data_IF_775125768619
#
_entry.id   IF_775125768619
#
_cell.length_a   1.000
_cell.length_b   1.000
_cell.length_c   1.000
_cell.angle_alpha   90.00
_cell.angle_beta   90.00
_cell.angle_gamma   90.00
#
_symmetry.space_group_name_H-M   'P 1'
#
loop_
_entity.id
_entity.type
_entity.pdbx_description
1 polymer ?
#
# COMPACT_ATOMS: atom_id res chain seq x y z
N UNK A 1 1.19 -3.26 -23.62
CA UNK A 1 2.17 -1.80 -23.45
C UNK A 1 2.50 -1.14 -22.33
N UNK A 2 3.70 -1.42 -21.90
CA UNK A 2 4.57 -0.75 -20.45
C UNK A 2 3.64 0.54 -20.50
N UNK A 3 2.56 1.02 -19.59
CA UNK A 3 2.48 2.59 -18.96
C UNK A 3 3.33 2.98 -18.30
N UNK A 4 4.24 3.59 -18.43
CA UNK A 4 5.46 4.10 -17.22
C UNK A 4 4.48 5.11 -16.66
N UNK A 5 4.40 4.99 -15.54
CA UNK A 5 3.57 6.00 -14.95
C UNK A 5 4.32 7.16 -14.49
N UNK A 6 3.73 7.95 -14.80
CA UNK A 6 3.86 10.01 -15.05
C UNK A 6 3.51 10.20 -13.87
N UNK A 7 3.67 11.28 -13.08
CA UNK A 7 3.25 11.69 -11.57
C UNK A 7 1.84 12.55 -12.20
N UNK A 8 1.52 12.95 -13.15
CA UNK A 8 0.22 13.13 -13.51
C UNK A 8 -1.07 12.16 -13.56
N UNK A 9 -0.76 10.99 -14.38
CA UNK A 9 -0.91 9.69 -14.26
C UNK A 9 -1.50 9.39 -13.14
N UNK A 10 -0.93 9.53 -11.67
CA UNK A 10 -1.21 8.96 -10.49
C UNK A 10 -2.22 9.76 -9.78
N UNK A 11 -2.23 11.02 -10.13
CA UNK A 11 -3.45 11.87 -10.08
C UNK A 11 -4.99 11.51 -11.02
N UNK A 12 -4.79 11.45 -12.27
CA UNK A 12 -5.13 11.32 -13.53
C UNK A 12 -6.29 9.49 -12.72
N UNK A 13 -5.67 8.62 -12.33
CA UNK A 13 -6.49 8.08 -11.31
C UNK A 13 -6.98 7.60 -10.30
N UNK A 14 -6.57 8.63 -9.64
CA UNK A 14 -7.09 9.17 -8.29
C UNK A 14 -8.79 9.90 -8.63
N UNK A 15 -8.63 10.87 -9.71
CA UNK A 15 -9.75 11.51 -10.12
C UNK A 15 -11.03 10.89 -10.76
N UNK A 16 -10.63 9.70 -11.90
CA UNK A 16 -11.54 9.67 -12.76
C UNK A 16 -12.40 8.64 -11.87
N UNK A 17 -12.20 7.67 -11.09
CA UNK A 17 -12.49 6.77 -10.12
C UNK A 17 -14.55 8.12 -9.32
N UNK A 18 -14.63 9.23 -10.19
CA UNK A 18 -15.49 9.56 -9.57
C UNK A 18 -16.78 9.91 -10.35
N UNK A 19 -16.92 9.00 -10.99
CA UNK A 19 -18.18 8.65 -12.02
C UNK A 19 -19.35 8.56 -10.44
N UNK A 20 -20.50 9.42 -10.31
CA UNK A 20 -21.13 8.81 -9.49
C UNK A 20 -22.99 8.77 -10.11
N UNK A 21 -22.62 7.65 -11.04
CA UNK A 21 -24.08 7.38 -10.97
C UNK A 21 -24.02 6.41 -10.56
N UNK A 22 -23.56 4.91 -10.36
CA UNK A 22 -23.63 3.58 -10.52
C UNK A 22 -23.65 2.80 -8.83
N UNK A 23 -23.62 3.69 -7.67
CA UNK A 23 -22.80 2.76 -6.65
C UNK A 23 -23.93 3.55 -5.30
N UNK A 24 -25.11 4.82 -5.48
CA UNK A 24 -25.61 5.15 -4.61
C UNK A 24 -25.42 5.11 -3.26
N UNK A 25 -23.95 5.92 -3.06
CA UNK A 25 -22.92 6.25 -1.75
C UNK A 25 -22.81 7.57 -2.03
N UNK A 26 -23.60 8.23 -0.74
CA UNK A 26 -23.58 9.49 -0.58
C UNK A 26 -22.49 9.49 0.75
N UNK A 27 -21.64 10.54 0.68
CA UNK A 27 -20.35 10.70 1.18
C UNK A 27 -19.41 9.80 1.52
N UNK A 28 -18.55 9.81 1.38
CA UNK A 28 -16.94 9.49 1.18
C UNK A 28 -15.72 10.53 1.04
N UNK A 29 -15.61 11.99 1.81
CA UNK A 29 -14.72 12.55 1.35
C UNK A 29 -13.01 12.22 1.76
N UNK A 30 -13.00 11.14 2.34
CA UNK A 30 -11.25 10.48 2.61
C UNK A 30 -10.60 9.43 1.72
N UNK A 31 -9.82 9.79 0.25
CA UNK A 31 -9.08 8.92 -0.01
C UNK A 31 -7.89 8.62 0.72
N UNK A 32 -7.26 7.56 1.00
CA UNK A 32 -6.07 7.11 0.81
C UNK A 32 -5.17 6.38 -0.21
N UNK A 33 -4.17 7.08 -0.27
CA UNK A 33 -2.77 7.27 -1.33
C UNK A 33 -1.40 6.70 -0.54
N UNK A 34 -0.76 5.22 -1.02
CA UNK A 34 0.05 4.61 -0.37
C UNK A 34 1.16 5.07 -1.40
N UNK A 35 2.31 6.04 -1.00
CA UNK A 35 3.87 5.77 -1.52
C UNK A 35 5.40 4.52 -0.96
N UNK A 36 5.08 3.36 -1.49
CA UNK A 36 6.27 2.08 -0.83
C UNK A 36 7.43 2.76 -1.19
N UNK A 37 8.34 3.80 -0.95
CA UNK A 37 9.52 3.87 -1.70
C UNK A 37 10.20 5.13 -1.16
N UNK A 38 11.79 5.02 -0.59
CA UNK A 38 12.64 6.06 -0.91
C UNK A 38 13.07 6.69 -2.27
N UNK A 39 13.34 6.12 -2.58
CA UNK A 39 13.41 6.06 -4.00
C UNK A 39 11.88 6.03 -5.35
N UNK A 40 11.67 7.58 -5.41
CA UNK A 40 11.19 7.55 -7.00
C UNK A 40 12.43 7.17 -7.89
N UNK A 41 12.42 7.10 -8.47
CA UNK A 41 13.21 7.34 -10.18
C UNK A 41 12.51 8.62 -10.52
N UNK A 42 10.95 8.98 -10.55
CA UNK A 42 9.96 10.33 -10.34
C UNK A 42 10.02 11.31 -9.64
N UNK A 43 9.72 12.23 -10.35
CA UNK A 43 9.61 13.77 -9.58
C UNK A 43 8.48 13.80 -8.47
N UNK A 44 8.56 14.56 -7.41
CA UNK A 44 8.00 14.67 -6.44
C UNK A 44 6.46 14.52 -7.18
N UNK A 45 5.39 13.80 -6.80
CA UNK A 45 4.11 14.39 -7.49
C UNK A 45 3.05 15.05 -6.34
N UNK A 46 3.39 15.03 -5.01
CA UNK A 46 2.66 15.51 -3.92
C UNK A 46 3.77 16.63 -3.06
N UNK A 47 2.86 17.71 -2.30
CA UNK A 47 3.90 18.85 -1.95
C UNK A 47 4.32 18.41 -0.96
N UNK A 48 5.62 18.85 -0.16
CA UNK A 48 6.26 18.53 1.00
C UNK A 48 6.29 20.18 1.71
N UNK A 49 6.42 20.09 3.44
CA UNK A 49 6.88 21.51 3.82
C UNK A 49 7.26 22.48 3.31
N UNK A 50 8.28 22.05 2.52
CA UNK A 50 9.00 22.98 1.69
C UNK A 50 8.53 23.88 0.54
N UNK A 51 7.66 23.18 -0.19
CA UNK A 51 6.66 23.38 -1.71
C UNK A 51 5.11 22.67 -1.19
N UNK A 52 4.82 23.90 -0.85
CA UNK A 52 3.42 23.64 0.21
C UNK A 52 2.59 23.43 -1.59
N UNK A 53 2.76 23.91 -2.46
CA UNK A 53 1.75 23.51 -3.39
C UNK A 53 2.29 23.02 -4.19
N UNK A 54 1.77 22.13 -5.12
CA UNK A 54 2.15 21.33 -6.43
C UNK A 54 0.49 21.47 -7.84
N UNK A 55 0.67 22.08 -8.69
CA UNK A 55 -0.04 21.77 -9.83
C UNK A 55 0.50 21.36 -11.09
N UNK A 56 -0.65 20.19 -11.31
CA UNK A 56 -0.53 19.33 -12.59
C UNK A 56 -1.42 19.70 -13.61
N UNK A 57 -1.75 19.14 -14.74
CA UNK A 57 -2.77 18.69 -15.89
C UNK A 57 -2.49 20.50 -16.56
N UNK A 58 -1.89 21.35 -17.09
CA UNK A 58 -1.66 22.62 -17.01
C UNK A 58 -2.78 23.29 -16.05
N UNK A 59 -1.92 23.16 -14.82
CA UNK A 59 -2.50 24.13 -13.65
C UNK A 59 -4.16 23.82 -13.31
N UNK A 60 -4.77 22.83 -13.87
CA UNK A 60 -6.16 21.87 -13.37
C UNK A 60 -6.07 21.79 -12.17
N UNK A 61 -4.99 20.22 -11.88
CA UNK A 61 -5.01 19.91 -10.54
C UNK A 61 -4.28 20.52 -9.56
N UNK A 62 -4.56 21.12 -8.18
CA UNK A 62 -3.94 21.72 -7.31
C UNK A 62 -3.38 21.18 -6.11
N UNK A 63 -2.91 20.44 -5.53
CA UNK A 63 -2.26 19.48 -4.44
C UNK A 63 -1.49 20.54 -3.60
N UNK A 64 -2.12 20.65 -2.57
CA UNK A 64 -2.05 21.72 -1.22
C UNK A 64 -1.28 20.33 -0.26
N UNK A 65 -0.11 20.96 0.41
CA UNK A 65 0.51 20.38 1.53
C UNK A 65 -0.61 21.01 2.80
N UNK A 66 -1.01 20.53 3.84
CA UNK A 66 -1.69 20.64 5.50
C UNK A 66 -0.48 20.24 6.40
N UNK A 67 -0.39 19.25 6.24
CA UNK A 67 0.44 18.33 7.46
C UNK A 67 1.00 17.24 7.21
N UNK A 68 2.05 17.10 7.64
CA UNK A 68 2.73 15.76 8.06
C UNK A 68 2.77 15.43 9.11
N UNK A 69 2.69 13.92 9.49
CA UNK A 69 2.80 13.34 10.93
C UNK A 69 4.01 12.33 10.15
N UNK A 70 4.62 11.59 11.52
CA UNK A 70 4.87 10.89 12.01
C UNK A 70 3.96 9.55 12.64
N UNK A 71 3.86 8.71 12.05
CA UNK A 71 3.27 7.27 12.46
C UNK A 71 4.08 6.65 13.74
N UNK A 72 4.71 5.88 12.96
CA UNK A 72 5.48 5.19 13.25
C UNK A 72 6.55 4.35 12.70
N UNK A 73 7.76 4.24 13.93
CA UNK A 73 9.08 3.64 12.34
C UNK A 73 9.38 4.68 11.24
N UNK A 74 9.71 4.30 10.45
CA UNK A 74 9.38 4.81 8.94
C UNK A 74 8.53 5.23 8.10
N UNK A 75 7.07 4.62 8.90
CA UNK A 75 6.22 5.35 7.98
C UNK A 75 5.56 6.56 8.59
N UNK A 76 4.96 7.58 7.00
CA UNK A 76 4.90 9.03 7.92
C UNK A 76 3.66 9.25 7.02
N UNK A 77 2.33 9.91 7.46
CA UNK A 77 1.27 10.26 6.94
C UNK A 77 1.24 12.06 6.63
N UNK A 78 0.89 12.08 5.35
CA UNK A 78 0.83 13.81 4.62
C UNK A 78 -0.37 13.72 4.75
N UNK A 79 -1.24 14.55 4.93
CA UNK A 79 -2.57 15.33 4.71
C UNK A 79 -2.60 16.41 3.72
N UNK A 80 -3.17 15.78 2.59
CA UNK A 80 -3.18 16.80 1.39
C UNK A 80 -4.71 17.56 0.98
N UNK A 81 -4.77 17.88 0.77
CA UNK A 81 -6.18 18.99 -0.32
C UNK A 81 -6.09 18.89 -1.88
N UNK A 82 -6.40 18.20 -2.41
CA UNK A 82 -6.74 18.57 -3.69
C UNK A 82 -7.76 18.81 -4.39
N UNK A 83 -7.42 20.03 -4.83
CA UNK A 83 -8.67 20.51 -5.82
C UNK A 83 -8.49 20.18 -7.31
N UNK A 84 -9.46 19.87 -8.55
CA UNK A 84 -9.98 19.72 -9.51
C UNK A 84 -11.28 20.26 -10.22
N UNK A 85 -11.15 20.96 -11.52
CA UNK A 85 -12.55 21.23 -11.90
C UNK A 85 -13.42 20.39 -12.04
N UNK A 86 -13.22 18.82 -12.15
CA UNK A 86 -14.34 17.75 -12.22
C UNK A 86 -15.05 17.54 -10.95
N UNK A 87 -14.63 18.14 -9.71
CA UNK A 87 -15.09 17.75 -8.67
C UNK A 87 -16.05 18.69 -7.58
N UNK A 88 -17.19 17.67 -7.85
CA UNK A 88 -18.38 18.47 -7.19
C UNK A 88 -18.14 19.38 -5.87
N UNK A 89 -17.33 19.14 -5.10
CA UNK A 89 -17.16 19.84 -3.31
C UNK A 89 -16.19 20.50 -3.98
N UNK A 90 -15.51 21.17 -4.93
CA UNK A 90 -14.26 21.98 -5.30
C UNK A 90 -13.22 21.23 -4.42
N UNK A 91 -12.87 20.35 -3.56
CA UNK A 91 -11.76 19.82 -3.19
C UNK A 91 -11.95 18.62 -2.46
N UNK A 92 -10.65 17.40 -2.45
CA UNK A 92 -10.60 16.22 -1.90
C UNK A 92 -9.72 16.38 -0.75
N UNK A 93 -10.17 15.12 0.29
CA UNK A 93 -8.75 15.14 1.46
C UNK A 93 -8.04 14.24 0.99
N UNK A 94 -6.84 13.80 0.88
CA UNK A 94 -6.20 12.54 0.80
C UNK A 94 -5.16 12.87 2.21
N UNK A 95 -5.39 11.44 2.18
CA UNK A 95 -4.28 10.99 2.73
C UNK A 95 -3.08 10.32 2.80
N UNK A 96 -1.78 10.51 2.61
CA UNK A 96 -0.72 10.11 1.46
C UNK A 96 0.10 9.57 2.85
N UNK A 97 0.01 8.26 2.64
CA UNK A 97 1.12 7.40 3.64
C UNK A 97 2.50 6.92 2.59
N UNK A 98 3.37 7.53 3.27
CA UNK A 98 4.66 6.91 3.21
C UNK A 98 5.66 6.01 3.65
N UNK A 99 5.83 5.13 3.59
CA UNK A 99 6.64 4.14 4.27
C UNK A 99 8.18 3.56 3.78
N UNK A 100 9.22 4.74 4.30
CA UNK A 100 10.51 4.91 3.81
C UNK A 100 11.70 4.09 4.54
N UNK A 101 11.31 2.92 4.96
CA UNK A 101 11.97 1.75 4.83
C UNK A 101 11.82 0.88 4.17
N UNK A 102 11.23 0.76 3.18
CA UNK A 102 11.13 -0.76 2.09
C UNK A 102 12.40 -0.46 0.96
N UNK A 103 13.25 -1.16 1.18
CA UNK A 103 14.42 -1.07 0.64
C UNK A 103 14.32 -1.46 -1.27
N UNK A 104 15.25 -0.84 -1.96
CA UNK A 104 14.73 -1.07 -3.56
C UNK A 104 15.39 -2.68 -4.22
N UNK A 105 16.35 -3.36 -3.42
CA UNK A 105 16.19 -4.87 -3.48
C UNK A 105 16.17 -5.53 -2.22
N UNK A 106 15.32 -6.28 -2.55
CA UNK A 106 14.80 -7.26 -0.98
C UNK A 106 13.28 -6.96 -0.55
N UNK A 107 13.41 -7.11 1.01
CA UNK A 107 11.83 -6.70 1.60
C UNK A 107 12.69 -5.95 2.75
N UNK A 108 11.41 -5.50 3.51
CA UNK A 108 12.22 -4.78 5.46
C UNK A 108 12.58 -6.03 5.89
N UNK A 109 12.92 -5.86 6.50
CA UNK A 109 13.53 -6.05 8.35
C UNK A 109 12.09 -6.27 8.88
N UNK A 110 11.39 -5.38 9.11
CA UNK A 110 10.00 -5.07 9.90
C UNK A 110 9.11 -6.35 9.59
N UNK A 111 9.22 -7.13 10.58
CA UNK A 111 7.71 -8.47 10.14
C UNK A 111 6.53 -7.46 10.64
N UNK A 112 5.93 -6.33 11.25
CA UNK A 112 4.84 -5.94 11.10
C UNK A 112 4.23 -4.89 10.38
N UNK A 113 5.41 -4.32 10.24
CA UNK A 113 5.14 -2.66 9.29
C UNK A 113 4.08 -2.78 8.44
N UNK A 114 3.85 -3.85 7.66
CA UNK A 114 3.02 -3.54 6.55
C UNK A 114 1.40 -3.99 7.02
N UNK A 115 1.34 -4.50 8.29
CA UNK A 115 -0.28 -4.65 8.55
C UNK A 115 -0.55 -3.31 9.33
N UNK A 116 0.70 -2.73 10.02
CA UNK A 116 0.32 -1.46 10.72
C UNK A 116 -0.16 -0.35 9.70
N UNK A 117 0.86 -0.47 8.77
CA UNK A 117 0.38 0.29 7.52
C UNK A 117 -1.01 0.31 6.78
N UNK A 118 -1.67 -1.28 6.91
CA UNK A 118 -3.08 -1.52 6.65
C UNK A 118 -3.86 -1.79 7.50
N UNK A 119 -3.73 -1.49 9.02
CA UNK A 119 -4.57 -0.99 9.92
C UNK A 119 -5.10 0.67 9.37
N UNK A 120 -4.37 1.33 9.00
CA UNK A 120 -5.11 2.92 8.54
C UNK A 120 -5.73 2.65 6.86
N UNK A 121 -6.02 1.59 6.80
CA UNK A 121 -6.66 1.74 5.17
C UNK A 121 -8.00 0.71 5.21
N UNK A 122 -7.69 -0.13 6.59
CA UNK A 122 -9.36 -0.74 6.56
C UNK A 122 -10.51 0.20 6.73
N UNK A 123 -11.92 -0.19 6.18
CA UNK A 123 -12.68 0.45 6.01
C UNK A 123 -12.85 1.61 5.36
N UNK A 124 -11.56 2.14 4.60
CA UNK A 124 -11.76 3.25 3.47
C UNK A 124 -12.04 2.62 2.25
N UNK A 125 -13.20 2.97 1.74
CA UNK A 125 -14.00 2.87 0.13
C UNK A 125 -13.06 2.11 -1.04
N UNK A 126 -12.15 3.35 -1.43
CA UNK A 126 -10.91 3.38 -2.02
C UNK A 126 -9.38 3.95 -1.52
N UNK A 127 -8.14 3.12 -1.95
CA UNK A 127 -6.58 3.23 -1.77
C UNK A 127 -6.24 3.22 -2.93
N UNK A 128 -5.47 3.65 -3.32
CA UNK A 128 -4.11 3.72 -4.02
C UNK A 128 -3.16 3.40 -3.60
N UNK A 129 -2.14 2.22 -4.03
CA UNK A 129 -1.09 1.76 -3.55
C UNK A 129 -0.29 1.39 -4.55
N UNK A 130 0.83 2.30 -4.66
CA UNK A 130 1.86 2.08 -5.66
C UNK A 130 3.30 1.98 -5.26
N UNK A 131 4.48 1.95 -5.68
CA UNK A 131 5.93 1.95 -5.56
C UNK A 131 6.22 2.48 -6.65
N UNK A 132 7.70 2.42 -7.40
CA UNK A 132 8.12 2.52 -9.14
C UNK A 132 7.04 2.15 -9.85
N UNK A 133 7.32 0.46 -9.91
CA UNK A 133 6.71 -0.09 -11.27
C UNK A 133 5.17 -0.20 -10.67
N UNK A 134 4.81 -0.52 -9.63
CA UNK A 134 3.31 -0.59 -9.00
C UNK A 134 3.27 -2.18 -9.49
N UNK A 135 4.47 -3.26 -9.54
CA UNK A 135 3.79 -4.66 -9.25
C UNK A 135 4.88 -5.47 -8.07
N UNK A 136 6.06 -4.91 -8.24
CA UNK A 136 6.79 -5.87 -6.63
C UNK A 136 6.04 -5.37 -5.32
N UNK A 137 6.67 -4.43 -4.59
CA UNK A 137 5.98 -4.13 -3.30
C UNK A 137 4.70 -3.42 -2.95
N UNK A 138 4.41 -3.29 -4.41
CA UNK A 138 2.52 -3.14 -4.30
C UNK A 138 1.97 -4.20 -4.24
N UNK A 139 2.38 -5.25 -5.17
CA UNK A 139 1.73 -6.48 -5.61
C UNK A 139 2.13 -7.24 -3.63
N UNK A 140 3.27 -6.94 -3.32
CA UNK A 140 3.61 -7.91 -2.10
C UNK A 140 2.44 -7.29 -0.73
N UNK A 141 2.48 -5.79 -0.54
CA UNK A 141 1.42 -5.36 0.48
C UNK A 141 -0.01 -5.43 0.23
N UNK A 142 -0.48 -5.87 -1.25
CA UNK A 142 -1.93 -5.73 -1.57
C UNK A 142 -2.01 -8.03 -1.62
N UNK A 143 -0.85 -8.12 -1.79
CA UNK A 143 -1.44 -9.77 -1.17
C UNK A 143 -1.51 -9.81 0.48
N UNK A 144 -0.43 -9.29 0.73
CA UNK A 144 -0.77 -9.15 2.80
C UNK A 144 -1.87 -8.68 2.96
N UNK A 145 -2.29 -7.47 2.25
CA UNK A 145 -3.92 -7.62 2.78
C UNK A 145 -5.00 -8.72 2.54
N UNK A 146 -4.69 -8.59 1.31
CA UNK A 146 -5.96 -10.18 0.74
C UNK A 146 -5.53 -11.18 2.07
N UNK A 147 -4.77 -11.61 1.89
CA UNK A 147 -4.09 -13.06 3.12
C UNK A 147 -4.48 -12.63 4.66
N UNK A 148 -4.37 -10.90 4.97
CA UNK A 148 -5.25 -10.86 6.20
C UNK A 148 -6.42 -10.83 6.37
N UNK A 149 -7.54 -10.40 5.11
CA UNK A 149 -8.80 -10.23 5.11
C UNK A 149 -9.10 -11.67 5.00
N UNK A 150 -8.87 -12.69 4.19
CA UNK A 150 -9.18 -14.29 3.97
C UNK A 150 -9.23 -14.79 5.16
N UNK A 151 -7.80 -14.49 6.64
CA UNK A 151 -8.15 -14.86 8.10
C UNK A 151 -9.25 -14.47 8.73
N UNK A 152 -8.90 -13.43 8.61
CA UNK A 152 -10.06 -12.31 9.47
C UNK A 152 -11.95 -12.95 9.22
N UNK A 153 -11.92 -13.38 7.85
CA UNK A 153 -12.92 -14.20 7.18
C UNK A 153 -12.84 -15.58 8.02
N UNK A 154 -11.61 -16.30 7.93
CA UNK A 154 -12.15 -17.49 8.93
C UNK A 154 -11.56 -18.88 7.39
N UNK A 155 -11.35 -18.21 5.99
CA UNK A 155 -11.47 -18.49 5.16
C UNK A 155 -10.04 -19.42 5.17
N UNK A 156 -9.92 -20.57 4.50
CA UNK A 156 -8.39 -21.28 3.92
C UNK A 156 -7.48 -20.25 3.18
N UNK A 157 -6.36 -20.02 3.38
CA UNK A 157 -5.71 -19.47 2.89
C UNK A 157 -4.13 -20.17 1.99
N UNK A 158 -4.63 -20.05 0.40
CA UNK A 158 -3.59 -20.12 -0.24
C UNK A 158 -2.77 -19.28 -0.75
N UNK A 159 -1.69 -19.06 -0.56
CA UNK A 159 -0.90 -18.09 -1.27
C UNK A 159 -1.09 -18.24 -2.42
N UNK A 160 0.05 -19.29 -2.90
CA UNK A 160 -0.24 -19.40 -4.26
C UNK A 160 -1.25 -19.24 -4.79
N UNK A 161 -2.26 -19.57 -4.65
CA UNK A 161 -3.74 -19.54 -6.13
C UNK A 161 -4.00 -17.69 -5.53
N UNK A 162 -3.64 -17.32 -4.13
CA UNK A 162 -3.64 -15.86 -4.20
C UNK A 162 -2.82 -14.85 -4.83
N UNK A 163 -1.57 -15.52 -4.77
CA UNK A 163 -0.82 -14.42 -5.93
C UNK A 163 -0.93 -15.09 -7.48
N UNK A 164 -1.24 -15.93 -7.97
CA UNK A 164 -1.95 -16.52 -9.24
C UNK A 164 -2.73 -15.33 -9.89
N UNK A 165 -4.07 -15.26 -8.67
CA UNK A 165 -5.27 -14.27 -9.36
C UNK A 165 -4.69 -13.38 -9.51
N UNK A 166 -3.78 -12.61 -8.27
CA UNK A 166 -3.65 -11.65 -8.43
C UNK A 166 -2.85 -10.70 -9.72
N UNK A 167 -1.70 -11.92 -10.25
CA UNK A 167 -1.04 -11.84 -11.66
C UNK A 167 -2.15 -11.44 -12.57
N UNK A 168 -3.05 -12.78 -12.48
CA UNK A 168 -4.04 -12.28 -13.64
C UNK A 168 -4.70 -10.68 -13.63
N UNK A 169 -4.63 -10.19 -12.83
CA UNK A 169 -5.51 -9.08 -12.27
C UNK A 169 -4.25 -7.62 -12.95
N UNK A 170 -3.20 -8.26 -12.55
CA UNK A 170 -1.91 -7.17 -12.98
C UNK A 170 -0.75 -7.98 -13.00
N UNK A 171 -0.34 -8.37 -14.64
CA UNK A 171 0.52 -9.22 -14.64
C UNK A 171 2.21 -8.59 -13.74
N UNK A 172 2.97 -10.28 -13.47
CA UNK A 172 4.46 -9.19 -13.22
C UNK A 172 4.39 -9.41 -11.79
N UNK A 173 3.19 -8.83 -11.06
CA UNK A 173 2.72 -8.69 -9.53
C UNK A 173 3.74 -9.65 -8.79
N UNK A 174 4.25 -9.00 -7.43
CA UNK A 174 5.42 -9.78 -6.35
C UNK A 174 6.38 -10.09 -7.42
N UNK A 175 7.42 -9.78 -7.95
CA UNK A 175 8.67 -9.93 -8.79
C UNK A 175 9.63 -10.78 -8.25
N UNK A 176 9.79 -10.90 -6.50
CA UNK A 176 11.11 -11.76 -6.34
C UNK A 176 10.92 -12.90 -5.64
N UNK A 177 11.68 -13.95 -5.38
CA UNK A 177 11.24 -15.06 -4.48
C UNK A 177 11.42 -14.34 -2.69
N UNK A 178 12.27 -13.26 -2.51
CA UNK A 178 12.26 -12.77 -1.29
C UNK A 178 10.72 -11.91 -0.65
N UNK A 179 10.06 -11.34 -2.21
CA UNK A 179 8.57 -10.57 -1.75
C UNK A 179 7.50 -11.83 -1.33
N UNK A 180 7.94 -12.49 -2.22
CA UNK A 180 6.75 -14.15 -1.92
C UNK A 180 7.34 -14.48 -0.60
N UNK A 181 8.75 -15.05 0.11
CA UNK A 181 8.44 -15.55 1.19
C UNK A 181 7.99 -14.49 2.33
N UNK A 182 8.51 -13.33 1.71
CA UNK A 182 7.90 -11.99 2.58
C UNK A 182 6.23 -12.22 3.41
N UNK A 183 5.76 -12.82 2.25
CA UNK A 183 3.98 -12.62 2.34
C UNK A 183 4.05 -13.41 3.45
N UNK A 184 4.44 -14.89 3.23
CA UNK A 184 4.59 -16.00 4.45
C UNK A 184 4.98 -15.53 5.55
N UNK A 185 6.35 -15.03 5.60
CA UNK A 185 6.70 -14.43 7.14
C UNK A 185 5.37 -13.33 7.66
N UNK A 186 5.47 -12.49 6.88
CA UNK A 186 4.41 -11.70 7.81
C UNK A 186 3.25 -12.41 8.23
N UNK A 187 2.35 -12.79 7.71
CA UNK A 187 1.24 -13.85 7.71
C UNK A 187 0.98 -14.69 8.97
N UNK A 188 2.68 -15.27 8.67
CA UNK A 188 2.94 -16.57 10.01
C UNK A 188 3.29 -15.85 11.73
N UNK A 189 3.81 -14.35 11.05
CA UNK A 189 4.26 -13.33 12.36
C UNK A 189 2.76 -12.91 13.03
N UNK A 190 1.99 -12.40 12.15
CA UNK A 190 0.24 -11.82 12.27
C UNK A 190 -0.10 -13.23 13.19
N UNK A 191 -0.48 -14.36 12.59
CA UNK A 191 -0.57 -15.98 13.74
C UNK A 191 0.08 -15.86 14.68
N UNK A 192 1.57 -15.63 15.14
CA UNK A 192 1.65 -15.65 16.45
C UNK A 192 1.21 -15.06 16.89
N UNK A 193 1.31 -13.78 17.02
CA UNK A 193 0.65 -12.43 17.65
C UNK A 193 -0.45 -12.92 18.08
N UNK A 194 -1.45 -13.27 17.36
CA UNK A 194 -2.70 -13.89 17.62
C UNK A 194 -2.60 -15.86 18.49
N UNK A 195 -1.61 -16.29 18.37
CA UNK A 195 -1.37 -17.33 18.84
C UNK A 195 -2.03 -18.12 20.12
N UNK A 196 -2.17 -16.99 21.31
CA UNK A 196 -2.63 -17.33 22.37
C UNK A 196 -4.42 -16.80 22.17
N UNK A 197 -4.96 -17.03 21.13
CA UNK A 197 -6.52 -16.58 21.24
C UNK A 197 -6.88 -17.73 20.27
N UNK A 198 -5.29 -18.28 19.31
CA UNK A 198 -5.84 -19.45 17.93
C UNK A 198 -5.46 -20.97 18.51
N UNK A 199 -4.95 -21.24 19.87
CA UNK A 199 -4.28 -22.43 20.12
C UNK A 199 -2.98 -23.18 19.23
N UNK A 200 -2.38 -22.67 18.98
CA UNK A 200 -1.73 -22.66 17.52
C UNK A 200 0.02 -23.66 18.62
N UNK A 201 0.68 -24.66 17.45
CA UNK A 201 1.46 -24.44 18.43
C UNK A 201 2.88 -23.58 18.13
N UNK A 202 2.95 -22.79 19.17
CA UNK A 202 3.72 -21.31 19.29
C UNK A 202 5.58 -21.70 18.62
N UNK A 203 6.14 -23.52 19.15
CA UNK A 203 7.48 -23.54 18.78
C UNK A 203 7.72 -24.01 17.25
N UNK A 204 6.79 -24.60 16.71
CA UNK A 204 6.60 -24.77 15.18
C UNK A 204 6.46 -23.97 14.36
N UNK A 205 6.04 -22.74 14.55
CA UNK A 205 5.71 -21.33 14.01
C UNK A 205 6.82 -20.27 14.07
N UNK A 206 7.88 -20.95 15.29
CA UNK A 206 8.80 -20.06 15.51
C UNK A 206 9.77 -20.60 14.98
N UNK A 207 10.45 -21.46 14.57
CA UNK A 207 11.36 -22.26 13.51
C UNK A 207 10.97 -21.94 12.34
N UNK A 208 9.62 -21.99 11.73
CA UNK A 208 9.27 -21.69 10.53
C UNK A 208 9.59 -20.16 9.99
N UNK A 209 9.72 -19.18 10.68
CA UNK A 209 9.79 -17.73 10.98
C UNK A 209 11.21 -17.50 11.07
N UNK A 210 11.95 -18.47 11.73
CA UNK A 210 13.55 -18.11 12.00
C UNK A 210 14.28 -18.54 10.17
N UNK A 211 13.32 -20.21 10.01
CA UNK A 211 14.47 -20.12 8.97
C UNK A 211 14.01 -19.51 7.34
N UNK A 212 12.50 -18.50 7.52
CA UNK A 212 12.23 -18.15 6.45
C UNK A 212 13.15 -16.79 6.33
N UNK A 213 13.44 -16.32 7.79
CA UNK A 213 14.23 -15.21 7.61
C UNK A 213 15.46 -15.55 7.52
N UNK A 214 16.07 -16.32 8.38
CA UNK A 214 17.48 -16.76 7.65
C UNK A 214 17.39 -16.83 5.72
N UNK A 215 16.47 -17.49 5.10
CA UNK A 215 16.93 -17.54 3.49
C UNK A 215 16.62 -16.18 2.96
N UNK A 216 15.67 -15.13 3.50
CA UNK A 216 15.65 -13.38 2.85
C UNK A 216 16.60 -12.95 3.17
N UNK A 217 17.68 -13.52 3.79
CA UNK A 217 18.74 -12.53 4.45
C UNK A 217 19.33 -13.29 3.56
N UNK A 218 20.13 -13.87 3.15
CA UNK A 218 21.60 -14.64 2.33
C UNK A 218 21.13 -14.44 0.96
N UNK A 219 19.95 -13.83 0.34
CA UNK A 219 20.26 -12.78 -1.24
C UNK A 219 20.63 -11.51 -1.00
#
# INVERSE_FOLDING_TARGET
MNRRWLCGDVWMDILPSFDHAQLGLKNFDLMRSFFLSKKCFFRPYWPTADNKLMRFANNQIVVKFSREHHVEGALYRTDLIVGAPQMRQGHLRVQHFHWRQWPDRGVPHSDLAPLRLLYHVIGVPRAVVHCSAGIGRTGTLVAVYLANQTLHLGQPLNIFALIRDLRRQRSQSIQTLDQYLYIYFVILRYAQNKASKLNINVNALNALVQALNSTMRRG
#
